data_IF_628531713937
#
_entry.id   IF_628531713937
#
_cell.length_a   1.000
_cell.length_b   1.000
_cell.length_c   1.000
_cell.angle_alpha   90.00
_cell.angle_beta   90.00
_cell.angle_gamma   90.00
#
_symmetry.space_group_name_H-M   'P 1'
#
loop_
_entity.id
_entity.type
_entity.pdbx_description
1 polymer ?
#
# COMPACT_ATOMS: atom_id res chain seq x y z
N UNK A 1 23.16 5.40 23.17
CA UNK A 1 23.66 5.84 22.05
C UNK A 1 23.84 6.80 20.96
N UNK A 2 21.87 6.44 20.75
CA UNK A 2 21.33 6.96 19.93
C UNK A 2 20.23 8.41 20.47
N UNK A 3 19.97 8.45 19.74
CA UNK A 3 18.90 9.91 20.27
C UNK A 3 17.53 9.20 20.48
N UNK A 4 16.14 9.69 21.27
CA UNK A 4 14.76 9.42 21.61
C UNK A 4 14.54 9.06 19.93
N UNK A 5 14.61 9.34 18.92
CA UNK A 5 14.20 8.92 16.88
C UNK A 5 14.90 8.10 16.98
N UNK A 6 16.08 8.14 16.99
CA UNK A 6 17.13 6.58 16.58
C UNK A 6 16.70 5.72 17.13
N UNK A 7 16.14 5.52 18.79
CA UNK A 7 15.78 4.18 19.35
C UNK A 7 15.08 3.48 19.00
N UNK A 8 13.81 4.84 18.68
CA UNK A 8 13.02 4.33 18.22
C UNK A 8 12.60 3.73 16.58
N UNK A 9 13.37 4.55 15.63
CA UNK A 9 13.52 3.84 14.30
C UNK A 9 14.13 2.48 14.08
N UNK A 10 15.19 2.22 15.06
CA UNK A 10 16.03 1.33 15.22
C UNK A 10 15.02 0.41 15.90
N UNK A 11 14.19 0.04 16.63
CA UNK A 11 13.50 -0.43 17.20
C UNK A 11 13.10 -1.63 15.98
N UNK A 12 12.61 -3.34 16.96
CA UNK A 12 12.33 -4.14 16.04
C UNK A 12 10.76 -4.05 15.30
N UNK A 13 10.46 -4.02 13.75
CA UNK A 13 9.62 -3.62 13.31
C UNK A 13 8.74 -4.94 12.39
N UNK A 14 7.70 -5.57 12.52
CA UNK A 14 7.10 -5.88 11.18
C UNK A 14 7.63 -6.04 10.20
N UNK A 15 7.86 -4.57 9.08
CA UNK A 15 8.30 -4.72 7.88
C UNK A 15 9.65 -4.74 8.05
N UNK A 16 10.17 -4.60 8.87
CA UNK A 16 12.06 -4.79 8.92
C UNK A 16 12.16 -6.38 9.00
N UNK A 17 11.06 -7.47 10.29
CA UNK A 17 11.46 -8.65 10.24
C UNK A 17 11.09 -9.59 8.61
N UNK A 18 9.81 -8.75 8.24
CA UNK A 18 9.70 -8.91 6.75
C UNK A 18 10.89 -8.83 5.57
N UNK A 19 11.39 -7.74 5.50
CA UNK A 19 12.75 -7.73 4.56
C UNK A 19 13.67 -8.45 4.60
N UNK A 20 14.33 -8.74 6.44
CA UNK A 20 14.86 -9.95 6.32
C UNK A 20 14.79 -11.33 6.17
N UNK A 21 13.62 -11.56 6.41
CA UNK A 21 12.92 -13.13 5.98
C UNK A 21 12.98 -13.38 4.48
N UNK A 22 13.00 -12.09 3.52
CA UNK A 22 12.76 -12.04 2.78
C UNK A 22 14.11 -11.75 1.69
N UNK A 23 15.23 -12.15 2.29
CA UNK A 23 16.61 -11.60 2.44
C UNK A 23 17.54 -12.90 2.73
N UNK A 24 17.20 -13.47 3.79
CA UNK A 24 17.43 -14.90 4.21
C UNK A 24 16.83 -15.66 3.21
N UNK A 25 17.48 -16.67 2.43
CA UNK A 25 17.20 -18.31 1.78
C UNK A 25 17.95 -18.77 2.84
N UNK A 26 16.67 -19.72 3.28
CA UNK A 26 17.57 -21.10 3.93
C UNK A 26 18.50 -22.18 3.15
N UNK A 27 19.92 -22.28 4.01
CA UNK A 27 20.65 -22.78 3.04
C UNK A 27 19.64 -24.95 2.87
N UNK A 28 19.66 -24.69 1.75
CA UNK A 28 19.42 -26.36 1.34
C UNK A 28 17.91 -26.80 1.17
N UNK A 29 16.99 -26.21 1.11
CA UNK A 29 15.62 -25.57 1.22
C UNK A 29 14.83 -24.44 0.44
N UNK A 30 14.72 -25.23 -0.88
CA UNK A 30 13.56 -24.87 -1.41
C UNK A 30 12.70 -23.75 -1.12
N UNK A 31 12.94 -22.08 -1.17
CA UNK A 31 12.28 -21.05 -0.35
C UNK A 31 11.23 -20.85 -1.13
N UNK A 32 9.35 -20.81 -0.94
CA UNK A 32 8.62 -19.97 -1.74
C UNK A 32 7.67 -18.77 -1.32
N UNK A 33 8.81 -17.77 -1.94
CA UNK A 33 8.85 -16.20 -1.20
C UNK A 33 7.21 -15.93 -1.60
N UNK A 34 6.42 -16.14 -0.80
CA UNK A 34 4.82 -15.80 -1.07
C UNK A 34 4.91 -14.34 0.33
N UNK A 35 5.67 -14.03 0.80
CA UNK A 35 5.52 -12.95 1.43
C UNK A 35 5.85 -11.71 1.33
N UNK A 36 6.34 -11.28 0.06
CA UNK A 36 6.96 -10.57 -0.54
C UNK A 36 5.53 -9.33 -1.03
N UNK A 37 6.34 -7.86 -1.37
CA UNK A 37 5.90 -7.00 -1.55
C UNK A 37 5.84 -6.89 -3.58
N UNK A 38 7.09 -8.02 -4.30
CA UNK A 38 7.59 -7.32 -6.06
C UNK A 38 6.32 -7.76 -6.57
N UNK A 39 5.66 -7.14 -7.27
CA UNK A 39 5.12 -7.27 -8.27
C UNK A 39 5.45 -8.30 -9.57
N UNK A 40 4.73 -8.99 -10.18
CA UNK A 40 5.25 -9.85 -11.34
C UNK A 40 5.84 -9.22 -12.19
N UNK A 41 6.79 -9.69 -12.95
CA UNK A 41 7.62 -9.04 -14.12
C UNK A 41 6.57 -9.14 -15.51
N UNK A 42 5.84 -8.75 -15.48
CA UNK A 42 4.66 -8.85 -16.93
C UNK A 42 5.68 -8.57 -18.26
N UNK A 43 6.03 -9.74 -19.17
CA UNK A 43 7.04 -9.50 -20.39
C UNK A 43 6.32 -8.00 -21.33
N UNK A 44 5.32 -7.74 -21.21
CA UNK A 44 4.50 -6.45 -22.17
C UNK A 44 5.10 -5.38 -21.32
N UNK A 45 5.07 -5.12 -19.81
CA UNK A 45 5.39 -4.09 -18.96
C UNK A 45 6.97 -3.45 -19.25
N UNK A 46 7.90 -5.01 -19.09
CA UNK A 46 9.02 -4.67 -19.14
C UNK A 46 9.68 -4.79 -20.12
N UNK A 47 9.12 -4.59 -21.91
CA UNK A 47 9.32 -4.14 -23.00
C UNK A 47 9.05 -3.00 -23.65
N UNK A 48 7.95 -2.13 -22.79
CA UNK A 48 7.54 -0.54 -22.85
C UNK A 48 8.70 0.03 -22.06
N UNK A 49 8.98 -0.33 -20.87
CA UNK A 49 10.20 0.54 -20.13
C UNK A 49 11.51 0.26 -20.73
N UNK A 50 11.91 -0.84 -21.35
CA UNK A 50 13.06 -1.26 -21.99
C UNK A 50 13.15 -0.12 -23.41
N UNK A 51 12.05 -0.27 -24.07
CA UNK A 51 11.90 0.82 -25.32
C UNK A 51 12.06 2.18 -24.76
N UNK A 52 11.43 2.68 -23.94
CA UNK A 52 11.84 4.09 -23.01
C UNK A 52 13.20 4.34 -22.90
N UNK A 53 13.52 3.33 -22.26
CA UNK A 53 15.35 3.15 -21.77
C UNK A 53 16.04 3.59 -23.12
N UNK A 54 15.59 2.65 -24.32
CA UNK A 54 16.57 2.90 -25.43
C UNK A 54 16.17 4.42 -26.46
N UNK A 55 15.04 4.92 -25.87
CA UNK A 55 14.71 6.05 -26.52
C UNK A 55 15.40 7.32 -25.96
N UNK A 56 15.83 7.02 -24.60
CA UNK A 56 16.10 7.94 -23.53
C UNK A 56 17.96 8.32 -24.40
N UNK A 57 18.89 7.25 -24.52
CA UNK A 57 20.24 6.60 -24.58
C UNK A 57 20.21 6.88 -25.73
N UNK A 58 18.99 7.19 -27.44
CA UNK A 58 19.31 7.32 -27.82
C UNK A 58 19.35 9.12 -28.64
N UNK A 59 18.68 9.78 -27.60
CA UNK A 59 17.76 11.27 -27.55
C UNK A 59 19.38 12.29 -26.79
N UNK A 60 20.27 12.52 -27.89
CA UNK A 60 21.43 13.53 -27.68
C UNK A 60 21.97 12.86 -26.29
N UNK A 61 22.13 14.14 -25.53
CA UNK A 61 22.34 14.44 -24.00
C UNK A 61 21.21 13.57 -22.68
N UNK A 62 20.33 13.04 -23.55
CA UNK A 62 19.39 12.82 -22.28
C UNK A 62 19.64 12.24 -21.37
N UNK A 63 20.47 11.20 -21.55
CA UNK A 63 20.80 10.11 -20.57
C UNK A 63 21.66 10.66 -19.53
N UNK A 64 22.67 11.36 -20.20
CA UNK A 64 23.66 12.39 -19.42
C UNK A 64 22.99 13.41 -18.65
N UNK A 65 22.19 14.20 -18.91
CA UNK A 65 20.83 15.06 -18.11
C UNK A 65 20.23 14.34 -17.08
N UNK A 66 19.62 12.97 -17.50
CA UNK A 66 19.06 11.79 -16.30
C UNK A 66 19.90 11.77 -15.16
N UNK A 67 21.25 10.95 -15.46
CA UNK A 67 22.06 10.93 -14.48
C UNK A 67 22.97 11.98 -13.95
N UNK A 68 23.22 13.07 -14.34
CA UNK A 68 24.35 13.96 -14.26
C UNK A 68 23.86 15.23 -13.76
N UNK A 69 22.21 15.79 -13.65
CA UNK A 69 21.42 16.46 -13.06
C UNK A 69 20.61 16.56 -12.12
N UNK A 70 20.84 17.38 -10.62
CA UNK A 70 19.58 17.64 -10.00
C UNK A 70 18.14 18.08 -10.91
N UNK A 71 17.42 17.41 -10.46
CA UNK A 71 15.82 18.06 -10.73
C UNK A 71 15.45 19.00 -9.58
N UNK A 72 14.08 19.65 -9.46
CA UNK A 72 13.88 20.49 -8.20
C UNK A 72 13.24 19.70 -7.15
N UNK A 73 13.36 19.72 -5.89
CA UNK A 73 12.61 19.16 -4.36
C UNK A 73 11.41 18.70 -4.72
N UNK A 74 10.20 19.43 -6.19
CA UNK A 74 9.27 18.94 -6.25
C UNK A 74 9.22 18.14 -7.11
N UNK A 75 10.22 17.62 -8.09
CA UNK A 75 10.36 16.71 -8.94
C UNK A 75 9.99 17.10 -10.44
N UNK A 76 10.53 16.12 -11.64
CA UNK A 76 10.93 17.04 -13.02
C UNK A 76 9.63 17.44 -13.05
N UNK A 77 9.95 18.93 -14.12
CA UNK A 77 8.93 19.48 -14.41
C UNK A 77 7.61 19.21 -15.60
N UNK A 78 8.46 18.28 -16.36
CA UNK A 78 7.85 17.90 -17.62
C UNK A 78 6.77 16.35 -17.28
N UNK A 79 7.31 15.54 -16.22
CA UNK A 79 6.64 14.45 -15.66
C UNK A 79 5.95 14.77 -14.71
N UNK A 80 5.43 15.65 -13.90
CA UNK A 80 4.65 16.73 -13.24
C UNK A 80 3.49 17.52 -14.12
N UNK A 81 3.93 17.48 -15.29
CA UNK A 81 3.41 18.15 -16.48
C UNK A 81 2.14 17.25 -17.19
N UNK A 82 3.18 16.51 -17.60
CA UNK A 82 2.04 14.91 -17.85
C UNK A 82 1.31 14.25 -17.17
N UNK A 83 1.62 14.02 -15.52
CA UNK A 83 0.75 13.62 -14.41
C UNK A 83 -0.77 14.85 -14.80
N UNK A 84 -0.31 16.13 -14.70
CA UNK A 84 -1.30 17.03 -14.55
C UNK A 84 -1.87 16.82 -15.80
N UNK A 85 -2.29 16.83 -16.77
CA UNK A 85 -2.34 16.59 -18.14
C UNK A 85 -3.41 15.53 -18.35
N UNK A 86 -2.86 14.30 -17.50
CA UNK A 86 -3.44 12.84 -18.00
C UNK A 86 -4.72 13.17 -16.72
N UNK A 87 -4.41 13.55 -15.62
CA UNK A 87 -5.52 13.68 -14.38
C UNK A 87 -6.88 14.62 -14.69
N UNK A 88 -6.18 15.85 -15.70
CA UNK A 88 -7.41 16.66 -16.16
C UNK A 88 -8.18 15.99 -17.39
N UNK A 89 -7.29 15.41 -18.09
CA UNK A 89 -8.42 14.72 -19.19
C UNK A 89 -8.91 13.56 -18.82
N UNK A 90 -8.39 12.58 -18.08
CA UNK A 90 -9.04 11.25 -17.78
C UNK A 90 -10.13 11.90 -16.85
N UNK A 91 -10.16 12.33 -15.79
CA UNK A 91 -10.68 12.59 -14.30
C UNK A 91 -11.54 13.72 -14.42
N UNK A 92 -11.17 15.10 -15.60
CA UNK A 92 -11.78 15.93 -15.66
C UNK A 92 -11.47 16.62 -14.20
N UNK A 93 -10.36 16.56 -13.68
CA UNK A 93 -9.72 17.32 -12.72
C UNK A 93 -9.46 18.69 -13.21
N UNK A 94 -9.19 19.78 -12.31
CA UNK A 94 -8.78 20.97 -12.06
C UNK A 94 -7.72 21.37 -11.36
N UNK A 95 -6.28 20.47 -11.57
CA UNK A 95 -5.19 20.34 -11.12
C UNK A 95 -4.26 21.33 -12.01
N UNK A 96 -3.15 21.59 -11.26
CA UNK A 96 -2.12 22.18 -11.26
C UNK A 96 -0.76 21.80 -11.38
N UNK A 97 0.28 21.70 -11.75
CA UNK A 97 1.84 21.45 -11.57
C UNK A 97 1.96 21.79 -9.96
N UNK A 98 1.40 22.74 -9.30
CA UNK A 98 1.32 23.08 -7.77
C UNK A 98 0.83 21.92 -7.01
N UNK A 99 -0.19 21.08 -7.61
CA UNK A 99 -0.89 20.14 -6.84
C UNK A 99 -0.13 18.71 -6.87
N UNK A 100 1.08 18.25 -7.30
CA UNK A 100 1.93 17.47 -7.74
C UNK A 100 3.15 17.46 -7.30
N UNK A 101 3.79 16.41 -6.08
CA UNK A 101 5.26 16.34 -5.80
C UNK A 101 5.53 14.93 -5.68
N UNK A 102 6.56 14.61 -6.07
CA UNK A 102 7.24 13.62 -6.64
C UNK A 102 8.18 13.46 -5.43
N UNK A 103 8.03 11.89 -4.81
CA UNK A 103 8.83 11.46 -3.82
C UNK A 103 9.86 10.18 -3.73
N UNK A 104 10.53 9.61 -3.45
CA UNK A 104 11.19 8.48 -3.56
C UNK A 104 10.49 6.93 -3.13
N UNK A 105 9.69 7.35 -3.48
CA UNK A 105 8.26 6.08 -3.53
C UNK A 105 7.06 6.18 -2.60
N UNK A 106 6.49 5.67 -2.44
CA UNK A 106 5.02 6.20 -1.26
C UNK A 106 5.34 5.85 -0.17
N UNK A 107 6.69 4.84 -0.38
CA UNK A 107 6.97 4.36 1.35
C UNK A 107 7.40 6.33 1.98
N UNK A 108 8.25 6.64 1.25
CA UNK A 108 8.98 7.97 1.56
C UNK A 108 7.72 8.91 1.71
N UNK A 109 6.65 8.98 1.01
CA UNK A 109 5.67 9.87 0.94
C UNK A 109 4.73 10.00 2.09
N UNK A 110 4.68 8.89 2.20
CA UNK A 110 3.63 8.36 4.11
C UNK A 110 4.72 8.75 4.83
N UNK A 111 6.39 8.72 5.00
CA UNK A 111 6.54 9.15 6.32
C UNK A 111 6.66 10.54 6.07
N UNK A 112 6.84 11.09 5.09
CA UNK A 112 6.70 12.84 5.10
C UNK A 112 5.36 13.16 5.32
N UNK A 113 4.51 12.54 4.86
CA UNK A 113 2.91 12.88 5.21
C UNK A 113 2.70 13.03 6.62
N UNK A 114 2.99 11.44 7.03
CA UNK A 114 2.79 11.15 8.51
C UNK A 114 3.23 12.04 9.58
N UNK A 115 4.50 12.65 9.91
CA UNK A 115 5.45 13.32 10.60
C UNK A 115 5.16 14.70 10.16
N UNK A 116 4.65 15.72 9.04
CA UNK A 116 4.37 16.44 8.64
C UNK A 116 3.01 16.84 9.26
N UNK A 117 2.11 15.68 9.46
CA UNK A 117 0.90 16.36 9.86
C UNK A 117 0.31 16.13 10.97
N UNK A 118 1.34 14.90 11.73
CA UNK A 118 1.15 14.44 13.13
C UNK A 118 2.08 14.96 14.05
N UNK A 119 2.32 13.89 15.23
CA UNK A 119 3.44 14.79 16.26
C UNK A 119 3.18 15.46 17.56
N UNK A 120 4.22 16.15 18.22
CA UNK A 120 4.11 16.82 18.91
C UNK A 120 3.71 18.22 18.30
N UNK A 121 2.72 19.14 18.55
CA UNK A 121 2.43 20.49 17.83
C UNK A 121 2.65 21.37 19.14
N UNK A 122 2.82 22.42 19.46
CA UNK A 122 2.51 23.85 19.95
C UNK A 122 1.89 24.36 19.68
N UNK A 123 0.73 25.16 20.54
CA UNK A 123 -0.97 25.95 19.71
C UNK A 123 -0.82 27.37 21.32
N UNK A 124 -0.63 28.14 21.42
CA UNK A 124 -0.83 28.56 22.57
C UNK A 124 0.17 28.10 23.99
N UNK A 125 1.27 28.22 22.71
CA UNK A 125 2.32 27.74 24.48
C UNK A 125 1.66 26.55 25.14
N UNK A 126 0.92 25.72 24.38
CA UNK A 126 0.37 24.56 25.12
C UNK A 126 0.79 23.21 24.18
N UNK A 127 1.64 22.51 24.96
CA UNK A 127 2.23 20.90 23.26
C UNK A 127 0.70 20.35 23.60
N UNK A 128 0.66 19.51 22.22
CA UNK A 128 -0.50 18.98 21.77
C UNK A 128 -0.02 17.19 21.11
N UNK A 129 0.06 16.63 20.97
CA UNK A 129 -0.33 15.55 20.43
C UNK A 129 -1.33 15.20 19.56
N UNK A 130 -0.97 15.45 18.21
CA UNK A 130 -1.77 15.05 16.79
C UNK A 130 -1.45 13.60 16.67
N UNK A 131 -2.49 13.12 16.01
CA UNK A 131 -2.26 11.34 15.46
C UNK A 131 -3.10 11.17 13.94
N UNK A 132 -2.24 10.45 13.39
CA UNK A 132 -3.18 9.90 12.16
C UNK A 132 -3.47 8.49 12.43
N UNK A 133 -5.18 8.44 12.10
CA UNK A 133 -6.09 8.15 12.21
C UNK A 133 -6.09 7.14 11.10
N UNK A 134 -6.38 5.71 11.66
CA UNK A 134 -6.28 4.58 10.36
C UNK A 134 -8.01 4.36 10.36
N UNK A 135 -9.27 4.39 9.81
CA UNK A 135 -10.20 4.49 10.01
C UNK A 135 -10.94 3.12 9.33
N UNK A 136 -9.63 2.39 8.99
CA UNK A 136 -9.96 0.35 8.77
C UNK A 136 -8.95 -0.15 8.91
N UNK A 137 -8.90 -1.03 9.76
CA UNK A 137 -7.81 -1.96 10.15
C UNK A 137 -8.58 -3.50 9.89
N UNK A 138 -7.67 -4.48 9.61
CA UNK A 138 -6.22 -4.63 9.09
C UNK A 138 -5.77 -3.30 8.13
N UNK A 139 -4.39 -2.77 7.78
CA UNK A 139 -3.89 -1.92 6.91
C UNK A 139 -2.28 -2.18 6.91
N UNK A 140 -2.00 -1.43 5.92
CA UNK A 140 -0.73 -1.94 5.60
C UNK A 140 0.53 -1.69 6.91
N UNK A 141 1.31 -2.89 6.90
CA UNK A 141 2.23 -2.85 8.05
C UNK A 141 3.31 -1.69 8.02
N UNK A 142 3.46 -1.42 6.56
CA UNK A 142 4.66 -0.49 6.51
C UNK A 142 4.16 1.23 6.90
N UNK A 143 3.09 1.28 7.56
CA UNK A 143 2.42 3.03 8.34
C UNK A 143 2.95 2.34 10.03
N UNK A 144 2.87 0.80 10.21
CA UNK A 144 2.91 0.93 11.58
C UNK A 144 4.21 1.62 12.44
N UNK A 145 5.50 1.91 11.98
CA UNK A 145 6.59 2.31 12.46
C UNK A 145 7.27 3.90 11.95
N UNK A 146 6.46 4.35 10.94
CA UNK A 146 6.73 5.61 10.04
C UNK A 146 6.59 6.61 11.26
N UNK A 147 6.01 6.78 12.60
CA UNK A 147 5.71 7.99 13.34
C UNK A 147 7.23 8.40 13.75
N UNK A 148 7.81 9.37 14.01
CA UNK A 148 8.76 9.72 14.27
C UNK A 148 8.49 9.87 15.88
N UNK A 149 7.68 10.19 16.34
CA UNK A 149 7.20 9.99 18.11
C UNK A 149 6.40 8.59 18.02
N UNK A 150 6.19 8.06 19.40
CA UNK A 150 5.20 7.36 20.12
C UNK A 150 3.98 7.64 19.86
N UNK A 151 2.93 7.05 20.03
CA UNK A 151 1.38 7.05 20.03
C UNK A 151 0.74 8.50 18.61
N UNK A 152 1.54 8.47 17.48
CA UNK A 152 0.79 9.03 16.34
C UNK A 152 -0.26 8.88 15.79
N UNK A 153 -0.21 7.32 16.22
CA UNK A 153 -1.26 6.32 15.08
C UNK A 153 -2.75 5.79 15.89
N UNK A 154 -3.51 6.03 15.57
CA UNK A 154 -4.83 5.79 16.21
C UNK A 154 -5.53 4.65 15.04
N UNK A 155 -6.33 4.25 15.27
CA UNK A 155 -6.78 2.85 14.54
C UNK A 155 -8.25 2.76 14.97
N UNK A 156 -9.27 2.25 13.83
CA UNK A 156 -10.50 1.43 14.26
C UNK A 156 -10.92 0.25 13.29
N UNK A 157 -11.17 -0.83 14.26
CA UNK A 157 -11.28 -1.96 13.50
C UNK A 157 -12.22 -2.28 12.92
N UNK A 158 -12.32 -2.77 11.44
CA UNK A 158 -13.01 -2.65 10.12
C UNK A 158 -14.23 -4.00 11.04
N UNK A 159 -15.19 -3.09 10.23
CA UNK A 159 -16.28 -4.04 10.21
C UNK A 159 -16.00 -5.31 8.89
N UNK A 160 -16.74 -6.41 9.25
CA UNK A 160 -17.15 -7.83 8.25
C UNK A 160 -18.12 -8.31 8.12
N UNK A 161 -18.55 -8.96 6.73
CA UNK A 161 -19.27 -9.54 6.34
C UNK A 161 -18.65 -10.68 5.91
N UNK A 162 -19.32 -11.84 6.22
CA UNK A 162 -19.40 -13.33 5.55
C UNK A 162 -20.18 -13.95 4.93
N UNK A 163 -19.86 -14.79 3.73
CA UNK A 163 -20.72 -15.36 2.77
C UNK A 163 -20.63 -16.56 2.93
N UNK A 164 -21.39 -17.38 1.75
CA UNK A 164 -21.91 -18.71 2.33
C UNK A 164 -20.48 -19.28 1.13
N UNK A 165 -19.89 -18.76 0.20
CA UNK A 165 -18.60 -19.14 -0.69
C UNK A 165 -17.64 -19.15 0.11
N UNK A 166 -17.33 -19.12 1.54
CA UNK A 166 -16.13 -18.77 2.24
C UNK A 166 -15.43 -17.97 1.54
N UNK A 167 -15.77 -16.72 1.76
CA UNK A 167 -15.64 -15.71 1.39
C UNK A 167 -16.13 -14.23 2.54
N UNK A 168 -15.42 -13.35 2.31
CA UNK A 168 -15.53 -12.18 4.05
C UNK A 168 -15.16 -10.69 3.04
N UNK A 169 -16.05 -9.50 3.48
CA UNK A 169 -15.19 -8.65 3.02
C UNK A 169 -15.21 -7.99 4.38
N UNK A 170 -14.33 -6.54 4.00
CA UNK A 170 -14.63 -5.69 5.37
C UNK A 170 -14.81 -4.20 4.87
N UNK A 171 -14.95 -3.99 5.59
CA UNK A 171 -16.06 -2.07 5.56
C UNK A 171 -15.71 -1.31 6.99
N UNK A 172 -15.59 0.17 6.22
CA UNK A 172 -15.19 0.73 7.28
C UNK A 172 -17.21 1.04 8.59
N UNK A 173 -16.55 0.95 9.62
CA UNK A 173 -18.17 1.35 10.88
C UNK A 173 -17.85 3.39 10.82
N UNK A 174 -18.22 3.76 9.83
CA UNK A 174 -18.88 4.98 9.69
C UNK A 174 -19.21 5.80 10.91
N UNK A 175 -19.82 4.84 11.54
CA UNK A 175 -20.51 5.23 13.43
C UNK A 175 -19.72 5.46 14.01
N UNK A 176 -18.75 4.71 14.15
CA UNK A 176 -17.46 3.87 15.24
C UNK A 176 -16.78 5.97 15.00
N UNK A 177 -16.14 5.78 13.12
CA UNK A 177 -15.21 7.15 12.97
C UNK A 177 -15.78 8.01 13.26
N UNK A 178 -17.15 8.22 13.26
CA UNK A 178 -17.66 9.73 13.38
C UNK A 178 -17.70 9.74 14.84
N UNK A 179 -17.94 9.25 15.56
CA UNK A 179 -17.91 9.35 17.57
C UNK A 179 -16.11 9.73 17.58
N UNK A 180 -15.58 8.77 16.88
CA UNK A 180 -14.47 8.66 17.47
C UNK A 180 -13.78 10.09 16.80
N UNK A 181 -13.69 10.71 15.91
CA UNK A 181 -13.53 12.36 14.85
C UNK A 181 -14.02 12.71 16.22
N UNK A 182 -15.33 13.40 16.84
CA UNK A 182 -16.20 13.66 17.44
C UNK A 182 -15.08 14.47 19.46
N UNK A 183 -14.89 12.41 19.63
CA UNK A 183 -13.97 12.36 20.91
C UNK A 183 -12.97 13.06 20.94
N UNK A 184 -12.05 12.83 20.07
CA UNK A 184 -10.41 12.94 19.85
C UNK A 184 -10.27 13.93 18.02
N UNK A 185 -10.35 15.23 18.73
CA UNK A 185 -9.64 16.43 18.26
C UNK A 185 -8.21 17.08 17.63
N UNK A 186 -7.75 15.50 18.60
CA UNK A 186 -5.79 15.82 18.05
C UNK A 186 -5.24 14.88 16.98
N UNK A 187 -6.71 14.30 16.25
CA UNK A 187 -6.63 13.46 15.00
C UNK A 187 -6.52 14.49 14.14
N UNK A 188 -5.22 14.33 12.98
CA UNK A 188 -4.86 15.33 11.90
C UNK A 188 -5.02 15.09 11.04
N UNK A 189 -5.29 13.70 10.37
CA UNK A 189 -5.32 13.48 8.81
C UNK A 189 -6.30 12.13 9.25
N UNK A 190 -6.73 11.51 8.37
CA UNK A 190 -6.79 10.05 8.60
C UNK A 190 -6.63 9.37 6.96
N UNK A 191 -6.15 8.04 6.83
CA UNK A 191 -5.51 7.17 6.25
C UNK A 191 -5.53 6.05 5.83
N UNK A 192 -6.68 5.70 4.78
CA UNK A 192 -6.71 4.38 4.16
C UNK A 192 -5.81 4.10 2.89
N UNK A 193 -5.81 2.46 2.75
CA UNK A 193 -5.24 2.26 1.18
C UNK A 193 -6.29 1.96 0.72
N UNK A 194 -6.63 2.40 -1.15
CA UNK A 194 -7.69 1.66 -1.99
C UNK A 194 -6.64 0.62 -3.66
N UNK A 195 -6.68 -0.17 -3.39
CA UNK A 195 -6.95 -1.62 -2.62
C UNK A 195 -6.04 -1.77 -1.74
N UNK A 196 -6.42 -2.71 -0.76
CA UNK A 196 -5.76 -2.15 0.82
C UNK A 196 -4.82 -3.23 0.70
N UNK A 197 -3.55 -3.22 1.10
CA UNK A 197 -2.81 -4.08 1.78
C UNK A 197 -2.78 -4.46 3.12
N UNK A 198 -3.03 -5.83 3.69
CA UNK A 198 -2.73 -6.71 3.03
C UNK A 198 -4.25 -7.52 2.35
N UNK A 199 -5.43 -6.92 2.23
CA UNK A 199 -6.27 -7.38 2.02
C UNK A 199 -7.16 -7.88 0.40
N UNK A 200 -6.57 -6.74 -0.29
CA UNK A 200 -7.01 -6.79 -1.69
C UNK A 200 -8.38 -6.07 -1.35
N UNK A 201 -8.68 -5.61 -0.23
CA UNK A 201 -10.30 -4.74 0.19
C UNK A 201 -10.25 -3.48 -1.07
N UNK A 202 -11.36 -3.25 -1.71
CA UNK A 202 -11.67 -1.91 -2.61
C UNK A 202 -12.76 -1.28 -1.62
N UNK A 203 -12.40 0.12 -0.98
CA UNK A 203 -13.49 0.68 -0.13
C UNK A 203 -14.39 1.20 -1.20
N UNK A 204 -15.61 1.12 -1.24
CA UNK A 204 -16.60 1.43 -1.98
C UNK A 204 -16.76 2.78 -2.35
N UNK A 205 -17.09 3.42 -3.68
CA UNK A 205 -17.34 4.76 -3.86
C UNK A 205 -18.11 5.55 -2.55
N UNK A 206 -19.03 5.01 -2.10
CA UNK A 206 -20.22 5.63 -0.81
C UNK A 206 -19.45 5.62 0.71
N UNK A 207 -18.15 4.42 0.79
CA UNK A 207 -17.63 4.77 1.76
C UNK A 207 -16.27 6.12 1.34
N UNK A 208 -15.71 5.83 0.42
CA UNK A 208 -14.56 7.23 0.37
C UNK A 208 -15.60 8.35 0.39
N UNK A 209 -16.60 8.58 -0.29
CA UNK A 209 -17.86 9.91 -0.10
C UNK A 209 -18.27 10.44 1.11
N UNK A 210 -18.27 9.13 2.33
CA UNK A 210 -18.60 9.54 3.82
C UNK A 210 -16.98 9.70 4.59
N UNK A 211 -16.25 9.08 4.32
CA UNK A 211 -15.18 9.51 4.55
C UNK A 211 -14.41 10.88 4.11
N UNK A 212 -14.51 11.46 3.12
CA UNK A 212 -14.23 12.60 2.39
C UNK A 212 -15.17 13.75 2.99
N UNK A 213 -16.76 13.42 3.56
CA UNK A 213 -17.52 14.35 3.97
C UNK A 213 -17.19 14.64 5.51
N UNK A 214 -16.59 13.68 6.33
CA UNK A 214 -16.12 14.11 7.42
C UNK A 214 -15.01 14.35 7.56
N UNK A 215 -14.08 14.12 6.70
CA UNK A 215 -12.68 15.13 6.77
C UNK A 215 -13.22 16.35 6.20
N UNK A 216 -13.64 16.33 5.79
CA UNK A 216 -14.03 18.21 4.99
C UNK A 216 -15.01 18.88 6.39
N UNK A 217 -15.90 17.72 7.65
CA UNK A 217 -16.65 18.57 8.40
C UNK A 217 -15.63 18.81 9.53
N UNK A 218 -14.65 17.77 9.92
CA UNK A 218 -13.20 17.77 10.76
C UNK A 218 -12.46 18.74 10.17
N UNK A 219 -12.38 19.55 9.21
CA UNK A 219 -11.24 20.08 8.72
C UNK A 219 -10.07 19.26 8.54
N UNK A 220 -9.98 18.12 8.60
CA UNK A 220 -8.28 17.04 8.23
C UNK A 220 -8.37 16.15 6.69
N UNK A 221 -7.24 16.24 6.15
CA UNK A 221 -7.36 15.45 5.21
C UNK A 221 -7.48 14.02 5.35
N UNK A 222 -8.29 13.84 3.97
CA UNK A 222 -7.77 11.98 3.99
C UNK A 222 -7.02 11.88 3.12
N UNK A 223 -6.05 11.05 3.47
CA UNK A 223 -4.81 10.39 2.42
C UNK A 223 -5.30 9.20 2.20
N UNK A 224 -5.16 8.81 0.51
CA UNK A 224 -5.91 7.81 -0.12
C UNK A 224 -4.38 7.16 -0.32
N UNK A 225 -4.02 6.05 -0.30
CA UNK A 225 -2.74 5.15 -0.56
C UNK A 225 -3.67 4.59 -2.05
N UNK A 226 -2.79 4.71 -2.94
CA UNK A 226 -3.06 4.04 -4.18
C UNK A 226 -2.37 3.23 -5.02
N UNK A 227 -1.61 2.90 -4.45
CA UNK A 227 -0.54 2.37 -4.93
C UNK A 227 -0.96 1.56 -5.81
N UNK A 228 -1.70 0.23 -5.71
CA UNK A 228 -2.90 -0.80 -6.44
C UNK A 228 -3.20 0.16 -7.56
N UNK A 229 -3.81 0.76 -7.04
CA UNK A 229 -5.48 1.41 -7.96
C UNK A 229 -5.33 1.97 -8.84
N UNK A 230 -6.00 3.14 -9.62
CA UNK A 230 -6.57 3.43 -10.34
C UNK A 230 -5.74 5.09 -10.67
N UNK A 231 -4.97 5.49 -12.07
CA UNK A 231 -5.51 4.69 -13.64
C UNK A 231 -4.00 3.68 -13.71
N UNK A 232 -3.65 3.98 -12.54
CA UNK A 232 -2.19 2.48 -12.78
C UNK A 232 -1.75 2.08 -11.88
N UNK A 233 -1.40 1.38 -11.27
CA UNK A 233 -1.36 -0.09 -12.25
C UNK A 233 -2.74 -0.60 -12.47
N UNK A 234 -3.72 -0.09 -11.87
CA UNK A 234 -5.10 -0.64 -12.04
C UNK A 234 -5.40 -2.23 -11.84
N UNK A 235 -4.63 -2.71 -10.29
CA UNK A 235 -4.70 -4.02 -10.06
C UNK A 235 -6.60 -3.75 -9.00
N UNK A 236 -7.27 -3.62 -9.55
CA UNK A 236 -9.04 -3.40 -8.94
C UNK A 236 -9.82 -4.41 -9.96
N UNK A 237 -10.32 -5.54 -9.56
CA UNK A 237 -11.37 -6.03 -10.46
C UNK A 237 -12.74 -5.78 -10.65
N UNK A 238 -13.13 -4.63 -9.83
CA UNK A 238 -14.45 -4.25 -9.43
C UNK A 238 -14.43 -2.86 -10.22
N UNK A 239 -15.49 -3.27 -11.46
CA UNK A 239 -15.57 -1.96 -12.33
C UNK A 239 -16.50 -1.04 -12.24
N UNK A 240 -16.73 -0.41 -10.73
CA UNK A 240 -17.50 0.45 -9.93
C UNK A 240 -16.43 1.26 -9.60
N UNK A 241 -15.24 0.98 -9.35
CA UNK A 241 -14.13 1.71 -8.36
C UNK A 241 -13.96 2.80 -9.27
N UNK A 242 -14.13 3.97 -8.32
CA UNK A 242 -13.73 5.07 -9.27
C UNK A 242 -12.43 6.10 -8.55
N UNK A 243 -11.61 6.14 -9.38
CA UNK A 243 -10.63 7.60 -8.31
C UNK A 243 -11.21 9.08 -8.47
N UNK A 244 -10.87 9.23 -7.14
CA UNK A 244 -11.42 10.68 -6.70
C UNK A 244 -10.75 11.01 -6.09
N UNK A 245 -10.27 12.42 -6.36
CA UNK A 245 -10.13 13.78 -5.90
C UNK A 245 -10.45 14.98 -5.45
N UNK A 246 -10.43 15.69 -4.25
CA UNK A 246 -10.60 17.20 -4.30
C UNK A 246 -9.93 17.61 -3.01
N UNK A 247 -9.58 18.82 -2.64
CA UNK A 247 -8.46 19.36 -2.09
C UNK A 247 -8.06 19.06 -0.85
N UNK A 248 -8.94 18.26 -0.04
CA UNK A 248 -9.14 17.84 0.93
C UNK A 248 -9.03 16.12 0.80
N UNK A 249 -8.15 15.24 -0.60
CA UNK A 249 -7.74 14.46 -0.28
C UNK A 249 -6.56 14.52 -0.65
N UNK A 250 -5.61 13.92 -0.07
CA UNK A 250 -4.22 13.48 -0.27
C UNK A 250 -4.41 12.21 -1.04
N UNK A 251 -3.84 12.24 -2.89
CA UNK A 251 -3.51 10.80 -3.25
C UNK A 251 -2.29 10.84 -3.13
N UNK A 252 -1.98 9.37 -3.00
CA UNK A 252 -0.52 8.55 -2.68
C UNK A 252 -0.19 7.87 -4.11
N UNK A 253 0.05 7.98 -5.35
CA UNK A 253 0.30 7.14 -6.46
C UNK A 253 1.42 6.26 -6.40
N UNK A 254 1.84 5.73 -6.97
CA UNK A 254 3.02 4.99 -7.09
C UNK A 254 3.59 4.16 -8.49
N UNK A 255 4.89 4.49 -9.13
CA UNK A 255 5.57 3.27 -10.37
C UNK A 255 5.51 1.97 -9.60
N UNK A 256 5.53 1.64 -8.24
CA UNK A 256 5.88 0.43 -8.13
C UNK A 256 5.32 -0.62 -8.85
N UNK A 257 4.27 -0.62 -8.92
CA UNK A 257 3.24 -1.65 -9.06
C UNK A 257 2.58 -1.92 -10.40
N UNK A 258 3.24 -1.25 -11.28
CA UNK A 258 3.30 -1.20 -12.61
C UNK A 258 4.43 -1.51 -13.20
N UNK A 259 5.15 -2.36 -12.41
CA UNK A 259 6.46 -3.46 -13.06
C UNK A 259 7.77 -2.17 -12.40
N UNK A 260 8.18 -0.74 -12.02
CA UNK A 260 9.35 -0.78 -11.56
C UNK A 260 9.43 -0.09 -9.81
N UNK A 261 9.41 -1.02 -9.15
CA UNK A 261 9.57 -0.71 -7.74
C UNK A 261 11.18 -0.55 -7.59
N UNK A 262 11.93 -0.98 -8.46
CA UNK A 262 13.39 -0.56 -8.13
C UNK A 262 13.32 0.84 -8.88
N UNK A 263 12.32 1.60 -9.41
CA UNK A 263 12.87 3.10 -9.69
C UNK A 263 12.31 4.33 -8.22
N UNK A 264 12.19 3.40 -7.65
CA UNK A 264 11.37 4.34 -6.45
C UNK A 264 10.50 5.75 -6.84
N UNK A 265 9.52 5.69 -7.61
CA UNK A 265 8.55 6.98 -7.86
C UNK A 265 7.19 6.84 -7.21
N UNK A 266 6.96 7.87 -6.62
CA UNK A 266 5.77 8.06 -5.64
C UNK A 266 5.65 9.08 -6.21
N UNK A 267 3.83 9.43 -6.17
CA UNK A 267 3.45 10.64 -7.01
C UNK A 267 2.26 10.85 -5.78
N UNK A 268 2.06 12.11 -5.55
CA UNK A 268 1.26 12.38 -4.51
C UNK A 268 0.58 14.03 -4.94
N UNK A 269 -0.86 13.93 -4.96
CA UNK A 269 -1.48 14.68 -5.87
C UNK A 269 -2.57 15.30 -4.28
N UNK A 270 -1.89 16.41 -4.00
CA UNK A 270 -2.84 17.07 -2.78
C UNK A 270 -2.68 18.58 -3.25
N UNK A 271 -3.79 19.58 -2.19
CA UNK A 271 -3.29 21.10 -2.11
C UNK A 271 -1.86 21.64 -2.13
N UNK A 272 -1.92 22.84 -2.78
CA UNK A 272 -0.82 23.46 -3.07
C UNK A 272 0.16 23.76 -1.51
N UNK A 273 -0.55 24.07 -0.48
CA UNK A 273 0.09 24.10 0.82
C UNK A 273 0.66 22.80 1.67
N UNK A 274 -0.17 21.32 1.18
CA UNK A 274 0.90 20.27 1.21
C UNK A 274 1.58 20.07 0.44
N UNK A 275 1.72 20.24 -0.93
CA UNK A 275 2.85 19.59 -1.97
C UNK A 275 3.99 20.89 -1.45
N UNK A 276 3.44 22.27 -1.43
CA UNK A 276 4.94 23.17 -0.97
C UNK A 276 5.68 22.40 0.31
N UNK A 277 4.72 22.07 1.24
CA UNK A 277 5.30 21.61 2.26
C UNK A 277 6.13 19.99 2.24
N UNK A 278 6.18 19.33 1.25
CA UNK A 278 6.72 18.32 1.15
C UNK A 278 7.29 17.93 0.15
N UNK A 279 7.92 19.21 -0.53
CA UNK A 279 8.64 19.70 -1.62
C UNK A 279 9.85 20.17 -0.62
N UNK A 280 9.56 21.08 0.11
CA UNK A 280 10.55 21.68 1.38
C UNK A 280 11.29 20.66 2.05
N UNK A 281 10.20 19.34 2.63
CA UNK A 281 10.93 18.76 3.24
C UNK A 281 11.91 17.43 2.53
N UNK A 282 11.30 17.10 1.13
CA UNK A 282 12.50 16.56 0.36
C UNK A 282 13.53 17.27 0.01
N UNK A 283 13.55 18.44 -0.17
CA UNK A 283 14.80 19.51 -0.37
C UNK A 283 15.95 18.68 0.93
N UNK A 284 15.15 18.68 2.00
CA UNK A 284 16.18 18.65 3.28
C UNK A 284 16.70 17.19 3.17
N UNK A 285 16.04 16.32 3.02
CA UNK A 285 15.95 15.11 3.10
C UNK A 285 16.31 14.43 2.02
N UNK A 286 16.32 14.48 0.93
CA UNK A 286 16.76 13.97 0.01
C UNK A 286 17.60 15.08 -1.34
N UNK A 287 17.39 16.32 -1.54
CA UNK A 287 17.35 17.20 -2.25
C UNK A 287 16.64 17.19 -3.42
N UNK A 288 16.58 16.20 -4.09
CA UNK A 288 15.74 15.82 -5.49
C UNK A 288 15.27 14.57 -5.40
N UNK A 289 13.93 14.01 -6.04
CA UNK A 289 13.67 12.96 -5.82
C UNK A 289 14.74 12.23 -7.06
N UNK A 290 14.66 10.49 -7.14
CA UNK A 290 15.11 9.48 -8.10
C UNK A 290 14.55 10.18 -9.63
N UNK A 291 15.45 10.53 -10.80
CA UNK A 291 14.60 10.38 -11.98
C UNK A 291 14.68 9.42 -13.36
N UNK A 292 14.92 7.93 -12.54
CA UNK A 292 14.73 7.52 -13.83
C UNK A 292 13.22 6.73 -13.82
N UNK A 293 12.70 6.42 -13.07
CA UNK A 293 11.01 6.68 -13.01
C UNK A 293 10.14 7.22 -13.64
N UNK A 294 10.84 8.76 -13.60
CA UNK A 294 10.07 9.75 -13.81
C UNK A 294 10.21 9.80 -15.44
N UNK A 295 11.54 9.42 -15.89
CA UNK A 295 11.82 9.90 -17.35
C UNK A 295 11.19 8.35 -18.16
N UNK A 296 10.72 7.18 -17.53
CA UNK A 296 10.38 6.04 -17.99
C UNK A 296 9.26 6.25 -18.11
N UNK A 297 8.65 6.82 -17.26
CA UNK A 297 6.66 6.64 -17.26
C UNK A 297 6.36 8.19 -17.81
N UNK A 298 7.40 9.37 -18.16
CA UNK A 298 6.52 10.21 -18.62
C UNK A 298 6.06 10.34 -19.99
N UNK A 299 6.71 9.42 -20.95
CA UNK A 299 6.06 9.58 -22.22
C UNK A 299 4.70 8.87 -22.34
N UNK A 300 4.93 7.27 -21.57
CA UNK A 300 3.97 6.50 -21.57
C UNK A 300 2.65 7.42 -20.65
N UNK A 301 2.93 8.11 -19.98
CA UNK A 301 1.50 8.80 -19.51
C UNK A 301 1.29 9.88 -20.14
N UNK A 302 1.90 10.71 -21.02
CA UNK A 302 1.56 11.53 -21.66
C UNK A 302 0.45 11.09 -23.58
N UNK A 303 1.40 10.11 -23.53
CA UNK A 303 0.03 9.20 -24.69
C UNK A 303 -0.87 8.27 -24.41
N UNK A 304 -1.17 8.05 -22.75
CA UNK A 304 -1.95 7.16 -22.16
C UNK A 304 -1.66 5.82 -22.47
N UNK A 305 -0.49 5.55 -22.68
CA UNK A 305 0.09 3.84 -23.29
C UNK A 305 0.39 3.49 -21.59
N UNK A 306 0.47 3.95 -20.68
CA UNK A 306 0.54 4.01 -19.26
C UNK A 306 -0.73 3.21 -18.53
N UNK A 307 -1.49 3.96 -18.99
CA UNK A 307 -3.57 3.49 -18.79
C UNK A 307 -3.76 2.65 -19.41
N UNK A 308 -3.38 2.52 -20.96
CA UNK A 308 -4.06 1.17 -21.59
C UNK A 308 -3.24 0.38 -20.98
N UNK A 309 -1.74 -0.20 -21.17
CA UNK A 309 -0.80 -1.11 -20.54
C UNK A 309 -2.01 -2.26 -19.39
N UNK A 310 -2.28 -0.98 -18.50
CA UNK A 310 -2.37 -1.07 -16.78
C UNK A 310 -4.21 -1.72 -16.98
N UNK A 311 -4.61 -1.31 -17.99
CA UNK A 311 -5.94 -1.83 -18.60
C UNK A 311 -6.11 -3.12 -18.95
N UNK A 312 -5.29 -3.22 -19.74
CA UNK A 312 -5.64 -4.04 -21.13
C UNK A 312 -4.48 -5.46 -20.55
N UNK A 313 -3.91 -5.33 -19.71
CA UNK A 313 -2.54 -6.34 -19.70
C UNK A 313 -2.40 -6.85 -18.30
N UNK A 314 -2.04 -5.48 -17.56
CA UNK A 314 -2.20 -5.79 -16.29
C UNK A 314 -3.43 -6.40 -15.06
N UNK A 315 -3.63 -5.14 -15.15
CA UNK A 315 -5.76 -5.52 -14.82
C UNK A 315 -5.80 -7.33 -14.76
N UNK A 316 -6.22 -7.63 -16.15
CA UNK A 316 -6.44 -8.96 -16.51
C UNK A 316 -5.60 -10.36 -15.73
N UNK A 317 -4.13 -9.76 -15.97
CA UNK A 317 -2.93 -10.60 -15.54
C UNK A 317 -3.28 -10.86 -13.80
N UNK A 318 -3.43 -9.89 -13.31
CA UNK A 318 -3.75 -10.46 -11.58
C UNK A 318 -5.14 -10.51 -11.09
N UNK A 319 -6.25 -10.05 -12.10
CA UNK A 319 -7.26 -11.19 -11.95
C UNK A 319 -7.55 -12.37 -11.97
N UNK A 320 -6.92 -12.75 -13.08
CA UNK A 320 -6.54 -14.29 -13.74
C UNK A 320 -5.75 -15.09 -12.40
N UNK A 321 -3.97 -14.05 -11.77
CA UNK A 321 -3.81 -15.02 -10.87
C UNK A 321 -4.42 -14.85 -9.40
N UNK A 322 -5.26 -13.58 -9.42
CA UNK A 322 -6.32 -14.31 -8.24
C UNK A 322 -6.95 -14.80 -7.79
N UNK A 323 -8.09 -15.84 -8.77
CA UNK A 323 -8.85 -16.30 -9.27
C UNK A 323 -7.90 -17.86 -9.49
N UNK A 324 -6.93 -18.21 -9.81
CA UNK A 324 -5.99 -18.77 -9.68
C UNK A 324 -5.41 -19.30 -8.26
N UNK A 325 -5.28 -18.17 -7.46
CA UNK A 325 -4.74 -18.53 -5.90
C UNK A 325 -5.87 -18.40 -5.10
N UNK A 326 -7.18 -17.86 -5.42
CA UNK A 326 -8.26 -18.19 -4.76
C UNK A 326 -8.12 -19.88 -5.13
N UNK A 327 -8.79 -20.78 -5.89
CA UNK A 327 -9.15 -21.71 -6.43
C UNK A 327 -7.61 -22.86 -5.39
N UNK A 328 -6.55 -22.65 -5.64
CA UNK A 328 -5.62 -23.33 -4.76
C UNK A 328 -5.95 -23.17 -3.74
N UNK A 329 -6.46 -22.33 -2.72
CA UNK A 329 -6.53 -22.42 -1.43
C UNK A 329 -8.35 -23.01 -1.36
N UNK A 330 -8.99 -22.89 -2.10
CA UNK A 330 -10.20 -23.78 -1.88
C UNK A 330 -9.97 -25.46 -2.16
N UNK A 331 -9.32 -26.15 -2.92
CA UNK A 331 -8.41 -27.03 -3.21
C UNK A 331 -7.97 -27.58 -2.36
N UNK A 332 -7.10 -27.12 -1.55
CA UNK A 332 -6.04 -27.17 -0.68
C UNK A 332 -6.59 -27.15 0.68
N UNK A 333 -7.50 -26.42 1.23
CA UNK A 333 -7.81 -26.09 2.90
C UNK A 333 -9.36 -26.92 2.79
N UNK A 334 -9.80 -27.50 1.67
CA UNK A 334 -11.08 -28.21 1.81
C UNK A 334 -11.34 -29.24 3.31
N UNK A 335 -11.94 -29.24 3.96
CA UNK A 335 -12.57 -30.32 4.74
C UNK A 335 -12.32 -29.26 6.35
N UNK A 336 -11.21 -27.54 6.02
CA UNK A 336 -11.13 -26.89 7.27
C UNK A 336 -12.63 -25.82 7.55
N UNK A 337 -11.90 -25.11 8.48
CA UNK A 337 -12.78 -23.72 8.59
C UNK A 337 -12.12 -22.70 8.03
N UNK A 338 -12.10 -22.13 7.01
CA UNK A 338 -11.29 -20.95 6.60
C UNK A 338 -12.00 -20.12 6.01
N UNK A 339 -11.80 -18.94 5.48
CA UNK A 339 -12.54 -18.33 4.61
C UNK A 339 -11.25 -17.05 3.86
N UNK A 340 -11.41 -16.80 2.73
CA UNK A 340 -11.08 -15.58 2.08
C UNK A 340 -11.43 -14.19 1.90
N UNK A 341 -10.50 -12.85 1.80
CA UNK A 341 -11.23 -11.97 1.71
C UNK A 341 -11.46 -11.83 0.18
N UNK A 342 -12.71 -11.18 -0.19
CA UNK A 342 -13.30 -10.83 -1.55
C UNK A 342 -12.01 -10.38 -2.19
N UNK A 343 -11.48 -11.08 -3.37
CA UNK A 343 -10.41 -10.80 -4.41
C UNK A 343 -11.01 -9.50 -4.62
N UNK A 344 -10.70 -8.38 -4.44
CA UNK A 344 -11.02 -7.33 -5.21
C UNK A 344 -10.25 -6.71 -5.98
N UNK A 345 -8.92 -6.44 -5.38
CA UNK A 345 -8.03 -5.78 -5.96
C UNK A 345 -6.71 -6.39 -5.54
N UNK A 346 -5.30 -5.40 -5.87
CA UNK A 346 -4.28 -6.07 -5.05
C UNK A 346 -3.42 -7.04 -5.90
N UNK A 347 -2.56 -7.19 -5.31
CA UNK A 347 -1.48 -8.54 -5.51
C UNK A 347 -1.63 -9.30 -4.47
N UNK A 348 -2.46 -9.32 -3.29
CA UNK A 348 -2.64 -10.07 -2.37
C UNK A 348 -3.62 -10.99 -2.15
N UNK A 349 -3.72 -12.34 -1.45
CA UNK A 349 -4.72 -12.80 -0.65
C UNK A 349 -4.71 -12.66 0.72
N UNK A 350 -5.53 -12.86 1.83
CA UNK A 350 -5.85 -12.44 3.04
C UNK A 350 -7.07 -13.82 3.24
N UNK A 351 -5.90 -14.78 4.14
CA UNK A 351 -6.84 -16.20 4.37
C UNK A 351 -6.72 -16.16 6.24
N UNK A 352 -7.92 -16.12 5.96
CA UNK A 352 -8.83 -16.83 7.75
C UNK A 352 -8.46 -17.86 7.64
N UNK A 353 -8.41 -18.28 8.54
CA UNK A 353 -8.32 -19.67 9.36
C UNK A 353 -8.99 -20.08 10.91
N UNK A 354 -10.08 -19.63 10.97
CA UNK A 354 -11.05 -19.77 12.07
C UNK A 354 -10.72 -20.73 12.89
N UNK A 355 -10.28 -22.08 12.44
CA UNK A 355 -10.21 -23.10 13.33
C UNK A 355 -8.55 -23.57 13.80
N UNK A 356 -7.42 -22.29 12.99
CA UNK A 356 -6.26 -22.55 13.78
C UNK A 356 -6.39 -22.29 15.54
N UNK A 357 -5.64 -23.34 15.71
CA UNK A 357 -5.20 -23.29 17.69
C UNK A 357 -3.95 -22.78 17.81
N UNK A 358 -3.18 -22.63 16.67
CA UNK A 358 -2.03 -21.16 17.43
C UNK A 358 -2.27 -20.19 16.51
N UNK A 359 -1.61 -19.16 17.14
CA UNK A 359 -1.29 -17.76 16.22
C UNK A 359 -0.94 -18.29 15.20
N UNK A 360 -0.81 -16.76 14.31
CA UNK A 360 -0.30 -16.59 12.44
C UNK A 360 1.06 -16.60 12.86
N UNK A 361 1.28 -16.04 13.85
CA UNK A 361 3.12 -15.79 14.24
C UNK A 361 3.26 -17.33 14.11
N UNK A 362 2.97 -18.18 15.31
CA UNK A 362 3.68 -19.41 15.40
C UNK A 362 3.26 -20.63 14.08
N UNK A 363 2.51 -20.09 13.28
CA UNK A 363 1.98 -20.98 12.40
C UNK A 363 2.74 -20.41 11.17
N UNK A 364 3.08 -19.55 10.99
CA UNK A 364 4.78 -18.84 9.83
C UNK A 364 6.00 -19.30 10.42
N UNK A 365 6.16 -19.43 11.63
CA UNK A 365 7.60 -19.91 12.21
C UNK A 365 7.80 -21.61 11.34
N UNK A 366 6.42 -22.43 11.50
CA UNK A 366 6.71 -23.85 10.95
C UNK A 366 6.48 -23.41 9.41
N UNK A 367 6.01 -22.81 8.53
CA UNK A 367 6.16 -22.82 7.69
C UNK A 367 7.31 -22.05 7.23
N UNK A 368 8.39 -21.56 7.62
CA UNK A 368 9.52 -20.58 7.60
C UNK A 368 10.48 -22.43 7.47
N UNK A 369 10.12 -23.28 8.36
CA UNK A 369 10.71 -24.28 8.36
C UNK A 369 10.88 -25.21 7.27
N UNK A 370 9.43 -25.29 6.80
CA UNK A 370 9.56 -25.81 5.66
C UNK A 370 9.52 -24.89 4.06
N UNK A 371 10.31 -23.79 4.38
CA UNK A 371 11.00 -23.02 3.02
C UNK A 371 10.07 -22.25 2.51
N UNK A 372 8.25 -22.09 3.17
CA UNK A 372 7.26 -20.69 2.81
C UNK A 372 7.46 -19.98 3.72
N UNK A 373 8.02 -18.25 2.67
CA UNK A 373 7.78 -17.21 3.57
C UNK A 373 6.30 -16.55 3.60
N UNK A 374 5.42 -16.17 4.28
CA UNK A 374 4.20 -15.73 4.31
C UNK A 374 4.45 -14.37 4.97
N UNK A 375 2.97 -13.75 5.46
CA UNK A 375 3.16 -12.37 6.58
C UNK A 375 2.34 -12.82 7.18
N UNK A 376 1.88 -12.77 9.03
CA UNK A 376 1.24 -13.03 9.75
C UNK A 376 0.59 -12.06 9.71
N UNK A 377 -0.75 -12.02 9.80
CA UNK A 377 -1.96 -10.46 9.95
C UNK A 377 -1.82 -10.37 11.29
N UNK A 378 -1.11 -10.46 12.35
CA UNK A 378 -1.26 -9.43 13.44
C UNK A 378 -0.30 -8.40 13.35
N UNK A 379 0.88 -8.27 12.44
CA UNK A 379 1.45 -7.53 11.77
C UNK A 379 0.65 -6.13 11.17
N UNK A 380 -0.38 -6.29 10.37
CA UNK A 380 -1.37 -5.30 9.86
C UNK A 380 -2.48 -4.85 10.61
N UNK A 381 -2.61 -5.21 12.40
CA UNK A 381 -3.38 -4.29 13.11
C UNK A 381 -2.43 -3.87 14.46
N UNK A 382 -2.51 -2.47 14.22
CA UNK A 382 -1.55 -1.54 14.37
C UNK A 382 -2.75 -0.07 15.27
N UNK A 383 -1.71 0.39 15.94
CA UNK A 383 -2.26 1.92 16.47
C UNK A 383 -2.43 1.84 18.11
N UNK A 384 -2.93 3.08 18.65
CA UNK A 384 -3.11 3.23 20.15
C UNK A 384 -3.72 2.24 20.68
N UNK A 385 -4.63 1.69 20.46
CA UNK A 385 -5.62 1.24 20.76
C UNK A 385 -5.37 -0.77 20.68
N UNK A 386 -3.94 -1.03 20.44
CA UNK A 386 -3.56 -2.39 20.05
C UNK A 386 -4.00 -3.15 20.53
N UNK A 387 -4.54 -2.98 22.47
CA UNK A 387 -5.01 -4.20 23.32
C UNK A 387 -6.42 -4.12 22.61
N UNK A 388 -7.40 -3.15 22.39
CA UNK A 388 -8.90 -3.64 21.53
C UNK A 388 -8.52 -4.46 20.25
N UNK A 389 -7.75 -3.88 19.38
CA UNK A 389 -7.41 -4.42 18.33
C UNK A 389 -7.00 -6.24 18.39
N UNK A 390 -6.53 -6.83 19.39
CA UNK A 390 -6.09 -8.05 19.48
C UNK A 390 -7.41 -9.22 20.19
N UNK A 391 -8.06 -8.11 20.29
CA UNK A 391 -9.76 -8.79 20.83
C UNK A 391 -10.33 -9.57 19.47
N UNK A 392 -9.91 -8.41 17.95
CA UNK A 392 -10.74 -8.70 17.01
C UNK A 392 -10.22 -10.26 16.40
N UNK A 393 -11.48 -10.94 15.74
CA UNK A 393 -11.69 -12.33 15.79
C UNK A 393 -10.57 -12.72 14.86
N UNK A 394 -10.13 -11.73 13.51
CA UNK A 394 -9.34 -11.81 12.62
C UNK A 394 -7.55 -11.83 12.94
N UNK A 395 -7.57 -11.12 14.18
CA UNK A 395 -5.93 -11.00 14.57
C UNK A 395 -4.89 -11.55 14.17
N UNK A 396 -5.21 -12.82 15.13
CA UNK A 396 -3.84 -14.06 15.12
C UNK A 396 -4.51 -15.20 14.29
N UNK A 397 -5.48 -14.60 13.36
CA UNK A 397 -5.63 -16.22 12.50
C UNK A 397 -5.89 -15.51 11.30
N UNK A 398 -4.91 -14.78 10.72
CA UNK A 398 -5.00 -14.13 9.02
C UNK A 398 -3.69 -14.42 8.94
N UNK A 399 -3.59 -14.86 7.46
CA UNK A 399 -1.99 -14.65 6.67
C UNK A 399 -2.31 -13.75 5.41
N UNK A 400 -1.05 -13.28 5.09
CA UNK A 400 -1.09 -12.48 3.45
C UNK A 400 -0.63 -13.58 3.02
N UNK A 401 -0.72 -13.72 1.60
CA UNK A 401 0.04 -14.61 1.10
C UNK A 401 0.03 -13.62 -0.59
N UNK A 402 1.20 -13.19 -1.21
CA UNK A 402 1.08 -12.84 -2.32
C UNK A 402 1.38 -13.60 -3.23
N UNK A 403 0.26 -13.66 -4.97
CA UNK A 403 0.31 -14.07 -5.78
C UNK A 403 0.89 -13.70 -6.81
N UNK A 404 1.95 -12.92 -6.74
CA UNK A 404 2.83 -11.94 -7.87
C UNK A 404 3.78 -13.17 -8.46
N UNK A 405 3.95 -14.20 -8.47
CA UNK A 405 4.93 -15.33 -8.61
C UNK A 405 4.56 -16.47 -10.00
N UNK A 406 5.14 -17.17 -9.86
CA UNK A 406 4.82 -18.06 -10.79
C UNK A 406 4.32 -19.06 -10.58
N UNK A 407 2.75 -19.51 -11.50
CA UNK A 407 1.84 -20.70 -11.06
C UNK A 407 2.15 -21.91 -9.84
N UNK A 408 3.01 -22.52 -10.86
CA UNK A 408 3.54 -23.73 -9.97
C UNK A 408 4.16 -23.35 -8.53
N UNK A 409 5.17 -22.37 -8.24
CA UNK A 409 5.40 -21.38 -7.23
C UNK A 409 4.20 -20.91 -5.89
N UNK A 410 3.00 -20.39 -6.44
CA UNK A 410 1.96 -20.58 -6.11
C UNK A 410 1.47 -21.83 -5.34
N UNK A 411 1.30 -22.52 -6.51
CA UNK A 411 0.79 -23.78 -6.15
C UNK A 411 0.69 -24.67 -4.65
N UNK A 412 2.53 -24.78 -5.03
CA UNK A 412 3.22 -25.50 -4.41
C UNK A 412 3.87 -24.88 -3.18
N UNK A 413 3.77 -23.93 -2.85
CA UNK A 413 3.25 -23.09 -1.62
C UNK A 413 2.04 -23.19 -0.65
N UNK A 414 1.03 -22.42 -1.50
CA UNK A 414 -0.16 -22.77 -0.92
C UNK A 414 -0.27 -24.09 -0.43
N UNK A 415 -0.35 -25.43 -1.04
CA UNK A 415 -0.20 -26.80 -0.66
C UNK A 415 0.39 -27.10 0.60
N UNK A 416 1.79 -26.53 0.80
CA UNK A 416 2.65 -26.61 1.85
C UNK A 416 1.67 -25.79 3.25
N UNK A 417 1.19 -24.65 2.36
CA UNK A 417 0.24 -23.74 3.67
C UNK A 417 -0.91 -24.45 4.34
N UNK A 418 -1.29 -25.15 3.40
CA UNK A 418 -2.58 -25.79 4.02
C UNK A 418 -2.44 -27.30 4.49
N UNK A 419 -0.85 -27.64 4.45
CA UNK A 419 -0.90 -29.08 4.91
C UNK A 419 0.08 -28.85 6.92
N UNK A 420 0.30 -27.51 6.83
CA UNK A 420 0.63 -26.85 8.20
C UNK A 420 -0.66 -26.26 8.96
N UNK A 421 -1.81 -25.61 7.85
CA UNK A 421 -2.97 -25.55 8.34
C UNK A 421 -3.67 -27.23 9.10
N UNK A 422 -3.77 -27.94 8.22
CA UNK A 422 -4.09 -29.06 8.79
C UNK A 422 -3.75 -29.44 9.89
N UNK A 423 -2.41 -29.73 9.94
CA UNK A 423 -1.71 -30.38 11.35
C UNK A 423 -2.04 -29.61 12.68
N UNK A 424 -2.67 -28.20 12.46
CA UNK A 424 -2.59 -27.31 13.63
C UNK A 424 -3.85 -27.04 13.93
N UNK A 425 -5.22 -27.31 13.29
CA UNK A 425 -6.46 -26.60 13.63
C UNK A 425 -7.18 -28.09 13.88
N UNK A 426 -8.42 -27.42 14.51
CA UNK A 426 -9.34 -28.70 15.80
C UNK A 426 -9.56 -29.40 14.39
#
# INVERSE_FOLDING_TARGET
MFSDFGDKLNAQSGILSLMKDLGEKPSGIKTYALGGGNPFQIPEVEKLYRREMQNILADGRAFENLVGCYDGPQGNNDFIKAVVNCMNKNFNWNISEKNVCIANGSQSACFYLFNLLAGTTTKNNLKVKKTILFPLVPEYVGYADQGIETEMFASIPSLFEEYEDHTFKYFVDLKALNAYLKAHPEVAAMCVSRPTNPTGNVLTNAEIEEMSKLAEEYKIPLIIDNAYGLPWPHIIFNDEAKLVWNENIILSMSLSKIGLPGARCGIIIAKEEIVSALSNLNSIIALSSGKIGQALAKNLIETGELIKISTDVVMPFYKSQNIKAQKYIHKYFAGGNYAIHKGEGSIFLWVLMKDLQISSKEFYKKLKEKGVVIVSGEYFFFGNEIEALKNHPHYDKCIRINYACEDHELEEGIKIIAEVYHQNRK
#
